data_IF_145315001985
#
_entry.id   IF_145315001985
#
_cell.length_a   1.000
_cell.length_b   1.000
_cell.length_c   1.000
_cell.angle_alpha   90.00
_cell.angle_beta   90.00
_cell.angle_gamma   90.00
#
_symmetry.space_group_name_H-M   'P 1'
#
loop_
_entity.id
_entity.type
_entity.pdbx_description
1 polymer ?
#
# COMPACT_ATOMS: atom_id res chain seq x y z
N UNK A 1 -8.31 10.60 9.20
CA UNK A 1 -8.10 9.21 8.02
C UNK A 1 -6.89 9.75 6.70
N UNK A 2 -5.89 8.72 7.20
CA UNK A 2 -5.13 8.88 5.99
C UNK A 2 -4.82 7.51 5.14
N UNK A 3 -5.06 7.38 3.98
CA UNK A 3 -4.70 5.84 3.35
C UNK A 3 -3.57 6.07 2.41
N UNK A 4 -2.45 5.35 2.83
CA UNK A 4 -0.82 4.98 2.42
C UNK A 4 -0.93 3.72 1.24
N UNK A 5 -1.07 3.98 -0.04
CA UNK A 5 -0.74 3.07 -0.75
C UNK A 5 0.63 1.99 -1.12
N UNK A 6 0.62 0.95 -0.15
CA UNK A 6 2.26 0.19 -0.39
C UNK A 6 2.52 -0.22 -1.35
N UNK A 7 1.21 -1.09 -1.91
CA UNK A 7 1.54 -1.95 -3.36
C UNK A 7 0.16 -1.91 -4.26
N UNK A 8 0.95 -1.41 -5.70
CA UNK A 8 -0.26 -1.37 -6.52
C UNK A 8 0.17 -2.01 -8.33
N UNK A 9 -0.63 -1.88 -8.88
CA UNK A 9 -0.07 -2.86 -9.88
C UNK A 9 1.26 -1.79 -10.38
N UNK A 10 0.75 -0.13 -10.98
CA UNK A 10 1.44 0.35 -11.29
C UNK A 10 2.02 1.60 -10.68
N UNK A 11 3.16 2.30 -10.89
CA UNK A 11 4.03 3.50 -9.94
C UNK A 11 4.72 4.44 -11.15
N UNK A 12 4.58 5.25 -10.59
CA UNK A 12 4.72 6.77 -11.42
C UNK A 12 6.58 7.28 -11.10
N UNK A 13 6.43 6.93 -10.08
CA UNK A 13 7.45 7.74 -9.18
C UNK A 13 8.86 6.62 -9.15
N UNK A 14 10.16 7.38 -9.59
CA UNK A 14 11.52 6.54 -10.00
C UNK A 14 11.73 5.28 -8.71
N UNK A 15 11.22 6.30 -7.78
CA UNK A 15 12.15 4.87 -6.68
C UNK A 15 10.65 4.30 -5.83
N UNK A 16 9.82 3.75 -6.29
CA UNK A 16 9.13 2.99 -5.95
C UNK A 16 9.01 1.49 -7.04
N UNK A 17 8.56 0.88 -6.90
CA UNK A 17 8.27 -0.57 -7.36
C UNK A 17 7.01 -1.31 -7.04
N UNK A 18 6.20 -1.19 -8.31
CA UNK A 18 5.24 -1.94 -8.68
C UNK A 18 5.23 -3.39 -8.70
N UNK A 19 4.07 -3.81 -8.29
CA UNK A 19 4.10 -5.72 -8.54
C UNK A 19 2.32 -5.53 -8.97
N UNK A 20 1.84 -6.85 -9.28
CA UNK A 20 0.40 -7.51 -9.67
C UNK A 20 0.13 -8.13 -8.41
N UNK A 21 -0.49 -6.70 -7.68
CA UNK A 21 -1.05 -7.12 -5.84
C UNK A 21 -1.63 -5.81 -5.48
N UNK A 22 -2.15 -5.61 -4.37
CA UNK A 22 -2.34 -4.33 -3.56
C UNK A 22 -2.22 -4.46 -2.23
N UNK A 23 -2.10 -3.49 -1.57
CA UNK A 23 -1.67 -3.45 -0.22
C UNK A 23 -1.95 -1.62 0.37
N UNK A 24 -2.23 -1.30 0.99
CA UNK A 24 -2.70 -0.02 1.86
C UNK A 24 -2.75 -0.50 3.40
N UNK A 25 -1.71 0.85 3.67
CA UNK A 25 -1.59 1.26 5.32
C UNK A 25 -2.55 2.16 5.41
N UNK A 26 -3.72 2.15 6.49
CA UNK A 26 -4.79 3.24 6.96
C UNK A 26 -4.77 3.21 8.62
N UNK A 27 -4.61 4.79 8.42
CA UNK A 27 -3.99 5.00 9.82
C UNK A 27 -5.85 6.42 9.68
N UNK A 28 -5.60 5.81 11.17
CA UNK A 28 -7.23 7.31 11.20
C UNK A 28 -7.21 7.63 12.49
N UNK A 29 -6.09 7.58 13.24
CA UNK A 29 -5.18 8.66 14.63
C UNK A 29 -5.47 8.08 15.81
N UNK A 30 -6.50 6.26 15.70
CA UNK A 30 -6.74 5.63 16.53
C UNK A 30 -5.87 4.53 16.38
N UNK A 31 -6.33 3.42 15.48
CA UNK A 31 -5.70 2.45 14.83
C UNK A 31 -5.49 2.58 13.43
N UNK A 32 -4.02 1.42 13.44
CA UNK A 32 -3.68 1.32 12.27
C UNK A 32 -4.16 -0.26 11.66
N UNK A 33 -4.45 -0.14 10.59
CA UNK A 33 -4.73 -1.25 9.77
C UNK A 33 -3.72 -1.45 8.33
N UNK A 34 -3.12 -2.57 8.75
CA UNK A 34 -2.41 -3.36 7.05
C UNK A 34 -3.71 -3.93 6.18
N UNK A 35 -4.40 -3.20 5.16
CA UNK A 35 -5.20 -4.02 4.38
C UNK A 35 -4.35 -4.47 3.16
N UNK A 36 -4.76 -6.20 2.96
CA UNK A 36 -3.91 -6.85 2.00
C UNK A 36 -1.82 -6.77 1.70
N UNK A 37 -1.75 -7.41 1.15
CA UNK A 37 -0.14 -7.76 1.58
C UNK A 37 0.82 -7.77 0.26
N UNK A 38 -0.05 -7.63 -0.61
CA UNK A 38 0.16 -7.18 -2.01
C UNK A 38 0.21 -9.04 -2.56
N UNK A 39 1.45 -9.38 -3.53
CA UNK A 39 1.88 -10.51 -4.30
C UNK A 39 3.57 -11.31 -3.12
N UNK A 40 4.36 -10.53 -2.76
CA UNK A 40 5.09 -11.04 -2.47
C UNK A 40 6.08 -10.76 -1.40
N UNK A 41 4.87 -10.33 -0.18
CA UNK A 41 4.93 -10.46 1.17
C UNK A 41 6.36 -10.45 2.01
#
# INVERSE_FOLDING_TARGET
MKITTLIDNVVYDKYLTGEHGFSVFIEDGKEKILFDTGQTG
#
